data_IF_948877185846
#
_entry.id   IF_948877185846
#
_cell.length_a   1.000
_cell.length_b   1.000
_cell.length_c   1.000
_cell.angle_alpha   90.00
_cell.angle_beta   90.00
_cell.angle_gamma   90.00
#
_symmetry.space_group_name_H-M   'P 1'
#
loop_
_entity.id
_entity.type
_entity.pdbx_description
1 polymer ?
#
# COMPACT_ATOMS: atom_id res chain seq x y z
N UNK A 1 -10.46 -8.65 -8.79
CA UNK A 1 -10.63 -7.73 -8.43
C UNK A 1 -12.69 -7.39 -7.41
N UNK A 2 -12.49 -6.73 -6.22
CA UNK A 2 -14.05 -6.33 -5.98
C UNK A 2 -14.26 -5.32 -6.38
N UNK A 3 -15.67 -5.26 -6.92
CA UNK A 3 -16.29 -4.78 -8.04
C UNK A 3 -16.19 -3.20 -7.44
N UNK A 4 -15.97 -2.45 -7.12
CA UNK A 4 -15.96 -1.29 -6.40
C UNK A 4 -14.59 -0.34 -6.53
N UNK A 5 -13.40 -0.77 -7.11
CA UNK A 5 -12.03 -0.56 -6.81
C UNK A 5 -11.94 0.08 -8.51
N UNK A 6 -10.62 1.55 -8.66
CA UNK A 6 -10.05 1.04 -9.44
C UNK A 6 -9.42 -0.41 -10.51
N UNK A 7 -9.21 -1.01 -11.33
CA UNK A 7 -8.39 -1.88 -11.80
C UNK A 7 -7.36 -1.28 -12.25
N UNK A 8 -6.55 -1.42 -11.34
CA UNK A 8 -4.91 -1.35 -11.56
C UNK A 8 -3.91 -1.93 -12.36
N UNK A 9 -4.03 -3.29 -13.38
CA UNK A 9 -3.72 -4.24 -13.73
C UNK A 9 -3.12 -3.26 -15.05
N UNK A 10 -3.35 -2.34 -15.46
CA UNK A 10 -2.62 -1.54 -17.00
C UNK A 10 -1.60 -0.75 -16.26
N UNK A 11 -2.08 -0.56 -15.29
CA UNK A 11 -0.49 0.82 -14.21
C UNK A 11 0.78 -0.40 -13.63
N UNK A 12 0.09 -1.22 -13.53
CA UNK A 12 0.95 -2.34 -13.13
C UNK A 12 2.27 -2.83 -14.39
N UNK A 13 1.30 -3.15 -15.47
CA UNK A 13 1.82 -3.81 -16.96
C UNK A 13 2.79 -2.55 -17.22
N UNK A 14 2.59 -1.23 -17.11
CA UNK A 14 3.68 -0.26 -17.91
C UNK A 14 4.47 -0.07 -16.68
N UNK A 15 3.76 -0.01 -15.53
CA UNK A 15 5.30 -0.10 -14.44
C UNK A 15 6.48 -1.22 -14.90
N UNK A 16 6.18 -2.20 -15.47
CA UNK A 16 7.17 -3.16 -15.85
C UNK A 16 7.90 -2.83 -16.95
N UNK A 17 7.16 -2.44 -18.14
CA UNK A 17 7.43 -1.82 -19.02
C UNK A 17 8.65 -0.86 -19.28
N UNK A 18 8.33 -0.09 -17.92
CA UNK A 18 9.29 0.87 -17.42
C UNK A 18 10.89 0.52 -17.00
N UNK A 19 10.89 -0.50 -16.70
CA UNK A 19 11.68 -1.42 -15.94
C UNK A 19 11.36 -0.62 -14.04
N UNK A 20 10.47 -0.26 -13.78
CA UNK A 20 10.27 -0.32 -12.07
C UNK A 20 10.15 -1.12 -11.53
N UNK A 21 10.37 -1.36 -9.62
CA UNK A 21 10.06 -2.48 -9.48
C UNK A 21 8.61 -2.28 -8.55
N UNK A 22 7.78 -3.40 -8.70
CA UNK A 22 6.57 -3.09 -8.50
C UNK A 22 6.53 -4.05 -7.09
N UNK A 23 6.07 -3.67 -5.85
CA UNK A 23 5.34 -4.10 -4.59
C UNK A 23 4.04 -4.47 -4.24
N UNK A 24 3.56 -5.41 -4.43
CA UNK A 24 1.92 -5.34 -3.54
C UNK A 24 1.82 -5.85 -2.29
N UNK A 25 0.43 -5.31 -1.67
CA UNK A 25 0.27 -5.76 -0.40
C UNK A 25 -0.11 -7.05 0.13
N UNK A 26 0.98 -7.61 0.74
CA UNK A 26 0.73 -9.54 1.91
C UNK A 26 0.51 -9.08 2.94
N UNK A 27 -0.83 -9.50 3.31
CA UNK A 27 -1.56 -9.38 4.71
C UNK A 27 -1.04 -10.47 5.41
N UNK A 28 -0.38 -10.75 6.37
CA UNK A 28 -0.44 -12.31 7.24
C UNK A 28 -0.60 -11.50 8.79
N UNK A 29 -0.77 -12.75 9.55
CA UNK A 29 -0.85 -12.36 10.99
C UNK A 29 0.48 -12.98 11.43
N UNK A 30 0.64 -11.85 12.59
CA UNK A 30 1.72 -11.62 13.75
C UNK A 30 1.92 -13.05 13.98
N UNK A 31 3.41 -13.71 14.51
CA UNK A 31 4.00 -14.45 14.94
C UNK A 31 3.64 -14.18 16.60
N UNK A 32 4.28 -13.28 16.47
CA UNK A 32 4.23 -12.66 18.39
C UNK A 32 3.13 -11.59 18.72
N UNK A 33 1.35 -11.95 18.98
CA UNK A 33 0.71 -10.98 19.05
C UNK A 33 0.88 -10.16 20.27
N UNK A 34 0.83 -9.17 20.62
CA UNK A 34 1.12 -7.59 21.53
C UNK A 34 0.10 -7.19 21.69
N UNK A 35 -0.26 -6.75 23.13
CA UNK A 35 -1.53 -5.94 23.57
C UNK A 35 -1.79 -4.58 22.92
N UNK A 36 -2.51 -4.09 22.36
CA UNK A 36 -2.72 -2.87 21.77
C UNK A 36 -1.98 -2.39 19.57
N UNK A 37 -1.45 -4.05 19.77
CA UNK A 37 -0.88 -3.54 18.38
C UNK A 37 -1.81 -4.86 17.48
N UNK A 38 -1.83 -4.53 16.15
CA UNK A 38 -3.00 -5.33 14.89
C UNK A 38 -2.28 -6.78 15.38
N UNK A 39 -3.23 -7.69 15.44
CA UNK A 39 -2.76 -8.93 15.05
C UNK A 39 -2.59 -9.65 14.04
N UNK A 40 -2.82 -8.57 12.83
CA UNK A 40 -2.95 -9.09 11.52
C UNK A 40 -1.99 -7.79 10.81
N UNK A 41 -0.75 -7.98 9.63
CA UNK A 41 -0.20 -6.44 9.67
C UNK A 41 -0.33 -6.34 8.11
N UNK A 42 0.55 -5.81 7.43
CA UNK A 42 0.42 -5.49 5.82
C UNK A 42 1.90 -5.54 5.10
N UNK A 43 2.72 -6.03 4.83
CA UNK A 43 4.10 -5.65 4.29
C UNK A 43 3.69 -5.64 2.64
N UNK A 44 4.55 -4.70 2.11
CA UNK A 44 4.66 -4.68 0.46
C UNK A 44 5.71 -5.37 0.23
N UNK A 45 5.07 -7.02 -0.77
CA UNK A 45 6.21 -7.77 -1.52
C UNK A 45 6.77 -7.93 -2.89
N UNK A 46 8.05 -7.43 -3.70
CA UNK A 46 7.99 -7.40 -4.88
C UNK A 46 7.50 -8.47 -5.45
N UNK A 47 6.76 -7.78 -6.56
CA UNK A 47 6.67 -8.98 -8.14
C UNK A 47 7.93 -9.02 -8.84
N UNK A 48 8.25 -10.33 -8.90
CA UNK A 48 9.47 -10.19 -9.46
C UNK A 48 9.47 -10.06 -10.98
N UNK A 49 8.05 -10.09 -11.95
CA UNK A 49 7.77 -10.04 -13.25
C UNK A 49 6.48 -10.17 -13.49
N UNK A 50 6.07 -9.57 -14.56
CA UNK A 50 4.72 -9.29 -14.92
C UNK A 50 3.88 -11.01 -14.89
N UNK A 51 5.01 -11.93 -15.81
CA UNK A 51 4.23 -13.46 -15.52
C UNK A 51 4.24 -13.99 -13.93
N UNK A 52 4.99 -13.52 -13.18
CA UNK A 52 5.40 -13.79 -11.78
C UNK A 52 3.51 -13.19 -11.48
N UNK A 53 3.21 -11.93 -11.59
CA UNK A 53 2.19 -11.30 -11.22
C UNK A 53 0.58 -12.59 -12.22
N UNK A 54 0.95 -12.58 -13.18
CA UNK A 54 -0.34 -13.22 -13.95
C UNK A 54 -0.39 -14.38 -13.71
N UNK A 55 1.02 -15.14 -12.68
CA UNK A 55 -0.06 -16.98 -12.23
C UNK A 55 -0.06 -16.63 -10.65
N UNK A 56 -0.13 -15.64 -10.24
CA UNK A 56 -0.72 -15.39 -8.51
C UNK A 56 -2.59 -16.02 -9.04
N UNK A 57 -2.82 -16.55 -7.96
CA UNK A 57 -4.27 -17.07 -7.57
C UNK A 57 -4.99 -15.92 -6.70
N UNK A 58 -6.40 -15.98 -7.23
CA UNK A 58 -7.21 -14.85 -6.32
C UNK A 58 -7.16 -15.34 -5.08
N UNK A 59 -7.63 -14.49 -3.66
CA UNK A 59 -8.04 -15.16 -2.57
C UNK A 59 -9.78 -15.41 -2.93
N UNK A 60 -10.27 -15.47 -1.70
CA UNK A 60 -11.58 -15.34 -1.38
C UNK A 60 -12.02 -13.90 -1.53
N UNK A 61 -11.87 -12.77 -1.81
CA UNK A 61 -12.09 -11.67 -2.25
C UNK A 61 -11.60 -11.47 -3.64
N UNK A 62 -11.25 -12.24 -4.54
CA UNK A 62 -10.78 -12.26 -5.52
C UNK A 62 -8.98 -11.08 -6.10
N UNK A 63 -8.61 -11.12 -5.16
CA UNK A 63 -7.53 -10.80 -5.15
C UNK A 63 -6.58 -11.44 -5.85
N UNK A 64 -5.62 -11.42 -6.65
CA UNK A 64 -4.32 -11.90 -6.58
C UNK A 64 -3.36 -11.95 -5.73
N UNK A 65 -3.07 -13.60 -4.95
CA UNK A 65 -2.34 -12.97 -3.72
C UNK A 65 -0.82 -13.51 -3.82
N UNK A 66 -0.05 -13.39 -3.09
CA UNK A 66 1.52 -13.80 -2.87
C UNK A 66 1.58 -15.04 -2.36
N UNK A 67 1.92 -16.17 -2.97
CA UNK A 67 1.78 -17.59 -2.40
C UNK A 67 2.58 -17.68 -1.43
N UNK A 68 2.44 -18.53 -0.31
CA UNK A 68 3.28 -18.53 1.37
C UNK A 68 4.61 -18.80 1.00
N UNK A 69 4.91 -19.97 0.28
CA UNK A 69 6.10 -20.60 -0.13
C UNK A 69 6.86 -19.60 -0.74
N UNK A 70 6.32 -18.71 -1.44
CA UNK A 70 7.61 -18.06 -2.40
C UNK A 70 7.72 -16.53 -1.54
N UNK A 71 7.09 -16.43 -0.05
CA UNK A 71 7.26 -15.16 0.34
C UNK A 71 9.07 -14.91 1.14
N UNK A 72 9.39 -15.91 1.21
CA UNK A 72 10.87 -15.83 1.75
C UNK A 72 11.78 -15.53 0.89
N UNK A 73 11.10 -15.98 -0.72
CA UNK A 73 12.49 -15.87 -1.62
C UNK A 73 11.80 -14.49 -1.96
N UNK A 74 10.91 -13.36 -2.00
CA UNK A 74 10.40 -12.19 -2.36
C UNK A 74 11.29 -10.57 -1.19
N UNK A 75 11.65 -9.88 -1.92
CA UNK A 75 12.33 -8.54 -1.16
C UNK A 75 11.13 -8.10 -0.54
N UNK A 76 10.88 -7.45 0.35
CA UNK A 76 10.35 -6.28 0.66
C UNK A 76 10.18 -4.81 0.32
N UNK A 77 9.32 -3.84 0.24
CA UNK A 77 9.78 -2.35 0.48
C UNK A 77 10.16 -1.67 1.59
N UNK A 78 10.86 -2.79 2.85
CA UNK A 78 12.58 -2.33 3.00
C UNK A 78 13.33 -2.79 3.03
N UNK A 79 13.27 -3.71 2.08
CA UNK A 79 14.99 -3.99 1.79
C UNK A 79 15.54 -5.23 1.48
N UNK A 80 14.79 -6.33 2.52
CA UNK A 80 14.86 -7.42 3.68
C UNK A 80 13.96 -8.71 2.58
N UNK A 81 14.94 -9.91 2.40
CA UNK A 81 13.76 -10.64 2.18
C UNK A 81 12.53 -11.74 2.84
N UNK A 82 11.72 -11.58 2.62
CA UNK A 82 10.61 -12.19 3.71
C UNK A 82 9.51 -10.62 4.38
N UNK A 83 9.24 -11.25 5.48
CA UNK A 83 8.26 -10.58 6.34
C UNK A 83 9.39 -9.76 7.23
N UNK A 84 8.72 -8.51 7.17
CA UNK A 84 9.44 -7.51 7.91
C UNK A 84 9.57 -7.70 9.58
N UNK A 85 8.29 -8.37 10.03
CA UNK A 85 8.33 -9.12 11.79
C UNK A 85 10.06 -9.87 11.65
N UNK A 86 9.90 -10.28 10.70
CA UNK A 86 11.65 -11.11 10.88
C UNK A 86 13.08 -10.53 10.80
N UNK A 87 12.89 -9.44 10.07
CA UNK A 87 14.03 -8.52 9.91
C UNK A 87 13.70 -7.31 10.64
N UNK A 88 13.02 -6.47 11.96
CA UNK A 88 12.61 -5.49 12.50
C UNK A 88 13.56 -4.13 12.26
N UNK A 89 14.63 -4.24 12.42
CA UNK A 89 15.64 -3.37 12.26
C UNK A 89 17.03 -3.56 11.33
N UNK A 90 16.77 -4.58 10.66
CA UNK A 90 17.50 -4.97 9.64
C UNK A 90 17.80 -3.68 8.50
N UNK A 91 19.30 -3.59 8.19
CA UNK A 91 19.07 -2.05 6.90
C UNK A 91 19.63 -2.72 6.08
N UNK A 92 19.12 -2.44 4.90
CA UNK A 92 19.67 -2.96 3.46
C UNK A 92 19.49 -1.87 2.59
N UNK A 93 19.94 -1.98 1.80
CA UNK A 93 20.61 -1.20 0.75
C UNK A 93 19.22 -0.61 -0.10
N UNK A 94 18.54 0.13 -0.85
CA UNK A 94 17.62 0.94 -1.63
C UNK A 94 16.34 -0.19 -0.71
N UNK A 95 16.23 0.27 0.38
CA UNK A 95 15.16 0.17 1.16
C UNK A 95 14.26 1.53 0.70
N UNK A 96 12.77 0.95 0.50
CA UNK A 96 11.80 2.60 0.58
C UNK A 96 11.10 2.27 -0.48
N UNK A 97 9.75 3.22 -0.99
CA UNK A 97 9.08 3.44 -1.97
C UNK A 97 9.12 4.75 -2.53
N UNK A 98 9.28 4.84 -4.14
CA UNK A 98 9.31 6.26 -4.09
C UNK A 98 7.93 6.59 -4.32
N UNK A 99 6.30 5.85 -4.42
CA UNK A 99 5.43 6.11 -4.74
C UNK A 99 4.48 5.05 -4.25
N UNK A 100 3.52 5.56 -3.48
CA UNK A 100 2.44 4.37 -3.13
C UNK A 100 1.22 4.32 -3.44
N UNK A 101 0.30 3.33 -4.10
CA UNK A 101 -0.66 4.17 -4.76
C UNK A 101 -2.23 3.12 -3.33
N UNK A 102 -2.74 4.40 -3.24
CA UNK A 102 -3.71 3.98 -2.08
C UNK A 102 -4.93 3.55 -2.10
N UNK A 103 -5.63 2.49 -1.98
CA UNK A 103 -6.91 2.29 -2.53
C UNK A 103 -8.08 2.94 -0.79
N UNK A 104 -9.20 3.21 -1.08
CA UNK A 104 -10.51 3.55 -0.64
C UNK A 104 -11.82 3.25 -1.30
N UNK A 105 -12.48 3.29 -0.30
CA UNK A 105 -14.14 3.28 -0.49
C UNK A 105 -14.50 4.93 -0.58
N UNK A 106 -13.36 6.00 0.07
CA UNK A 106 -13.83 7.29 -0.33
C UNK A 106 -12.27 8.64 -0.06
N UNK A 107 -12.79 9.52 -0.40
CA UNK A 107 -11.93 10.55 -0.12
C UNK A 107 -12.88 12.09 -0.64
N UNK A 108 -11.87 12.82 0.67
CA UNK A 108 -12.95 13.89 0.54
C UNK A 108 -11.19 15.03 -0.47
N UNK A 109 -11.91 16.62 -0.46
CA UNK A 109 -10.98 17.59 -0.77
C UNK A 109 -10.48 17.69 0.22
N UNK A 110 -10.00 17.44 1.43
CA UNK A 110 -9.12 17.72 1.76
C UNK A 110 -8.09 16.64 2.36
N UNK A 111 -7.75 15.85 1.33
CA UNK A 111 -7.01 14.11 0.78
C UNK A 111 -7.30 13.31 2.13
N UNK A 112 -8.55 13.52 2.85
CA UNK A 112 -8.86 12.29 3.89
C UNK A 112 -9.26 11.27 2.87
N UNK A 113 -9.09 10.21 3.86
CA UNK A 113 -9.00 8.49 3.38
C UNK A 113 -10.02 7.51 3.95
N UNK A 114 -11.27 7.74 3.21
CA UNK A 114 -11.51 5.93 4.18
C UNK A 114 -11.65 4.45 3.93
N UNK A 115 -10.72 4.43 4.42
CA UNK A 115 -10.53 2.42 3.90
C UNK A 115 -12.24 1.45 4.47
N UNK A 116 -11.47 0.15 3.86
CA UNK A 116 -12.22 -0.85 4.29
C UNK A 116 -12.70 -1.00 5.89
N UNK A 117 -12.18 -0.73 6.53
CA UNK A 117 -12.34 -0.58 8.09
C UNK A 117 -10.96 -0.86 8.80
N UNK A 118 -10.25 -2.03 8.26
CA UNK A 118 -9.14 -2.67 9.20
C UNK A 118 -7.99 -1.87 9.12
N UNK A 119 -7.85 -0.55 8.98
CA UNK A 119 -6.32 0.26 9.05
C UNK A 119 -5.24 -0.20 8.61
N UNK A 120 -5.15 -1.05 7.91
CA UNK A 120 -3.91 -2.30 6.94
C UNK A 120 -3.07 -1.01 6.75
N UNK A 121 -3.67 -0.07 5.55
CA UNK A 121 -2.25 0.69 5.32
C UNK A 121 -2.12 2.08 6.46
N UNK A 122 -3.08 2.39 6.98
CA UNK A 122 -2.84 3.36 8.18
C UNK A 122 -1.36 3.09 8.92
N UNK A 123 -1.72 1.80 9.28
CA UNK A 123 -0.83 0.90 10.60
C UNK A 123 0.70 0.67 9.24
N UNK A 124 0.31 0.05 8.50
CA UNK A 124 1.49 0.03 7.61
C UNK A 124 2.33 1.39 7.26
N UNK A 125 1.96 2.61 7.40
CA UNK A 125 2.49 4.48 6.60
C UNK A 125 3.15 4.75 8.35
N UNK A 126 2.48 4.16 9.51
CA UNK A 126 3.11 4.50 10.84
C UNK A 126 4.23 3.56 10.80
N UNK A 127 4.45 2.25 10.40
CA UNK A 127 5.59 1.32 10.44
C UNK A 127 6.91 1.90 9.66
N UNK A 128 6.21 2.31 8.33
CA UNK A 128 7.32 3.09 7.34
C UNK A 128 7.54 4.27 7.79
N UNK A 129 6.80 4.87 8.32
CA UNK A 129 7.73 6.55 9.14
C UNK A 129 8.50 5.76 10.44
N UNK A 130 8.23 4.79 11.17
CA UNK A 130 9.34 4.35 12.15
C UNK A 130 10.87 4.14 11.75
N UNK A 131 10.60 3.13 10.51
CA UNK A 131 11.81 2.58 10.01
C UNK A 131 12.16 4.08 9.04
N UNK A 132 11.55 4.98 8.39
CA UNK A 132 12.59 6.29 8.07
C UNK A 132 12.72 7.10 9.12
N UNK A 133 12.01 7.40 10.01
CA UNK A 133 12.89 8.07 11.50
C UNK A 133 14.50 7.16 11.87
N UNK A 134 14.30 5.79 12.11
CA UNK A 134 15.62 5.21 12.19
C UNK A 134 16.62 5.43 11.11
N UNK A 135 16.36 5.97 9.78
CA UNK A 135 17.12 5.66 8.73
C UNK A 135 17.09 4.28 8.20
N UNK A 136 16.08 3.54 9.01
CA UNK A 136 16.57 1.86 7.75
C UNK A 136 15.65 2.02 6.32
N UNK A 137 15.07 3.65 5.82
CA UNK A 137 14.69 3.77 4.61
C UNK A 137 15.78 4.85 4.02
N UNK A 138 16.18 4.68 3.23
CA UNK A 138 16.96 5.68 2.72
C UNK A 138 16.39 6.98 2.05
N UNK A 139 14.80 6.77 1.41
CA UNK A 139 14.15 7.44 0.86
C UNK A 139 13.20 8.64 1.40
N UNK A 140 13.35 8.28 2.56
CA UNK A 140 11.69 9.21 3.47
C UNK A 140 10.10 8.22 2.99
N UNK A 141 9.18 9.09 3.58
CA UNK A 141 8.15 8.81 3.08
C UNK A 141 7.87 8.78 2.15
N UNK A 142 6.87 7.55 1.02
CA UNK A 142 6.63 7.45 -0.44
C UNK A 142 5.40 8.81 -0.55
N UNK A 143 5.58 8.98 -1.83
CA UNK A 143 4.12 9.62 -2.37
C UNK A 143 3.13 9.10 -2.61
N UNK A 144 2.18 9.45 -1.32
CA UNK A 144 0.61 9.08 -1.17
C UNK A 144 -0.28 9.30 -2.76
N UNK A 145 -0.38 8.68 -3.57
CA UNK A 145 -1.28 8.72 -4.81
C UNK A 145 -2.83 8.12 -4.45
N UNK A 146 -3.91 8.65 -4.37
CA UNK A 146 -5.19 7.69 -4.39
C UNK A 146 -5.56 7.71 -5.92
N UNK A 147 -6.37 6.57 -6.01
CA UNK A 147 -6.83 6.57 -7.37
C UNK A 147 -8.37 6.16 -6.93
N UNK A 148 -9.22 7.07 -7.49
CA UNK A 148 -10.35 7.28 -6.97
C UNK A 148 -11.55 7.29 -8.53
N UNK A 149 -12.63 6.63 -8.16
CA UNK A 149 -13.93 6.67 -8.99
C UNK A 149 -14.51 8.19 -8.72
N UNK A 150 -15.38 9.17 -9.27
CA UNK A 150 -15.93 9.86 -8.82
C UNK A 150 -16.94 9.85 -8.11
N UNK A 151 -17.68 8.58 -7.90
CA UNK A 151 -18.43 8.45 -6.94
C UNK A 151 -18.09 8.47 -5.64
N UNK A 152 -16.56 7.99 -5.51
CA UNK A 152 -16.09 7.98 -4.21
C UNK A 152 -15.53 8.92 -3.36
N UNK A 153 -15.65 10.39 -4.60
CA UNK A 153 -15.57 11.79 -3.82
C UNK A 153 -16.68 12.06 -2.86
N UNK A 154 -16.54 12.59 -1.91
CA UNK A 154 -17.19 13.21 -0.96
C UNK A 154 -17.51 15.06 -1.20
N UNK A 155 -18.99 14.76 -0.93
CA UNK A 155 -19.54 16.39 -1.76
C UNK A 155 -18.80 17.82 -0.61
N UNK A 156 -18.72 18.75 -1.49
CA UNK A 156 -17.66 19.92 -1.36
C UNK A 156 -17.44 20.36 0.02
N UNK A 157 -18.85 19.96 1.06
CA UNK A 157 -18.95 20.36 2.61
C UNK A 157 -18.97 19.58 3.47
N UNK A 158 -18.85 17.99 2.79
CA UNK A 158 -18.14 16.76 3.44
C UNK A 158 -16.40 16.03 3.98
N UNK A 159 -16.49 15.47 4.87
CA UNK A 159 -15.00 15.35 5.24
C UNK A 159 -15.49 13.97 5.88
N UNK A 160 -14.25 13.37 4.86
CA UNK A 160 -14.23 11.80 5.73
C UNK A 160 -13.73 11.89 7.19
N UNK A 161 -14.26 11.73 8.39
CA UNK A 161 -13.98 11.83 9.83
C UNK A 161 -13.01 10.72 10.08
N UNK A 162 -11.55 11.21 10.15
CA UNK A 162 -10.13 10.86 10.58
C UNK A 162 -9.75 11.37 12.09
N UNK A 163 -9.01 9.90 12.44
CA UNK A 163 -8.64 10.07 13.60
C UNK A 163 -7.33 10.39 13.77
N UNK A 164 -6.49 10.00 14.86
CA UNK A 164 -4.95 10.92 15.14
C UNK A 164 -3.62 9.95 14.32
N UNK A 165 -4.43 8.64 13.87
CA UNK A 165 -3.66 7.45 13.32
C UNK A 165 -3.80 7.50 11.72
N UNK A 166 -4.74 8.39 11.19
CA UNK A 166 -5.74 7.99 9.83
C UNK A 166 -3.97 9.09 8.76
N UNK A 167 -4.16 8.37 7.93
CA UNK A 167 -3.05 9.51 7.00
C UNK A 167 -3.77 9.82 5.80
N UNK A 168 -3.47 10.77 5.87
CA UNK A 168 -4.20 11.47 4.35
C UNK A 168 -3.06 11.36 3.33
N UNK A 169 -3.39 11.44 1.93
CA UNK A 169 -2.78 11.36 0.95
C UNK A 169 -2.13 12.65 0.09
N UNK A 170 -1.18 12.69 -0.50
CA UNK A 170 -1.00 13.88 -0.73
C UNK A 170 -1.33 13.89 -2.35
N UNK A 171 -1.48 12.94 -2.86
CA UNK A 171 -2.73 13.41 -4.52
C UNK A 171 -4.19 12.37 -4.75
N UNK A 172 -4.85 13.28 -5.60
CA UNK A 172 -6.37 12.69 -5.65
C UNK A 172 -6.07 12.61 -7.34
N UNK A 173 -6.23 11.55 -7.46
CA UNK A 173 -6.76 11.49 -9.61
C UNK A 173 -7.86 10.47 -9.80
N UNK A 174 -8.69 11.30 -9.89
CA UNK A 174 -9.59 10.95 -10.23
C UNK A 174 -10.49 10.47 -11.57
N UNK A 175 -11.58 9.47 -11.93
CA UNK A 175 -11.77 8.77 -13.13
C UNK A 175 -12.32 9.79 -13.86
N UNK A 176 -12.28 10.34 -14.10
CA UNK A 176 -12.53 11.78 -15.08
C UNK A 176 -11.11 12.13 -15.98
N UNK A 177 -10.12 11.80 -14.86
CA UNK A 177 -8.97 12.06 -15.57
C UNK A 177 -7.85 13.90 -14.37
N UNK A 178 -9.11 14.03 -13.33
CA UNK A 178 -9.09 15.12 -12.50
C UNK A 178 -7.88 14.75 -11.81
N UNK A 179 -7.01 15.91 -11.79
CA UNK A 179 -5.44 15.49 -10.45
C UNK A 179 -5.45 16.79 -9.61
N UNK A 180 -5.49 16.33 -8.24
CA UNK A 180 -5.22 17.05 -7.14
C UNK A 180 -4.48 16.90 -6.59
N UNK A 181 -4.06 17.85 -6.09
CA UNK A 181 -2.40 17.82 -4.90
C UNK A 181 -2.46 18.55 -4.08
N UNK A 182 -2.06 17.77 -2.72
CA UNK A 182 -2.01 18.64 -1.82
C UNK A 182 -0.72 19.23 -1.89
N UNK A 183 -1.13 20.74 -0.99
CA UNK A 183 -0.04 21.74 -1.04
C UNK A 183 1.08 21.46 -0.73
#
# INVERSE_FOLDING_TARGET
>A
MPANEIVTTQILEHSFLDGKKVFVPCIYKRSKPEPGIPTSIMDMLELKSLDDFRALKPDNWGIPTIPKDSIPHRKNCFGVSGLSEEHPDEKADDAGLDLLVMPGMGFDLSFGRLGHGKGYYDYFLQRYAEHSQKGLVSKGMPFLAALSLNEQILGQDEQVPMGPTDWRVDALIQGDGTVLRAD
#
